data_IF_353465468246
#
_entry.id   IF_353465468246
#
_cell.length_a   1.000
_cell.length_b   1.000
_cell.length_c   1.000
_cell.angle_alpha   90.00
_cell.angle_beta   90.00
_cell.angle_gamma   90.00
#
_symmetry.space_group_name_H-M   'P 1'
#
loop_
_entity.id
_entity.type
_entity.pdbx_description
1 polymer ?
#
# COMPACT_ATOMS: atom_id res chain seq x y z
N UNK A 1 16.40 -4.53 34.93
CA UNK A 1 16.20 -4.30 34.19
C UNK A 1 15.31 -5.15 33.35
N UNK A 2 13.53 -4.60 33.22
CA UNK A 2 13.27 -4.95 32.55
C UNK A 2 13.33 -5.56 30.78
N UNK A 3 12.98 -6.47 30.17
CA UNK A 3 13.04 -6.70 29.20
C UNK A 3 12.06 -6.15 28.60
N UNK A 4 11.87 -4.74 27.88
CA UNK A 4 10.83 -4.42 27.17
C UNK A 4 10.89 -5.61 25.92
N UNK A 5 10.32 -6.53 25.97
CA UNK A 5 9.95 -7.21 25.12
C UNK A 5 9.11 -6.13 24.04
N UNK A 6 9.81 -6.29 22.23
CA UNK A 6 9.19 -5.28 21.25
C UNK A 6 8.09 -6.55 20.73
N UNK A 7 6.95 -6.65 21.42
CA UNK A 7 5.97 -7.08 21.24
C UNK A 7 4.57 -5.93 20.14
N UNK A 8 4.99 -6.40 18.88
CA UNK A 8 4.21 -5.50 17.93
C UNK A 8 2.81 -6.05 18.73
N UNK A 9 2.10 -4.33 18.64
CA UNK A 9 0.99 -4.44 19.00
C UNK A 9 -0.11 -5.02 17.64
N UNK A 10 -1.24 -5.59 18.15
CA UNK A 10 -2.17 -5.59 16.93
C UNK A 10 -2.12 -5.01 15.74
N UNK A 11 -2.55 -3.48 16.11
CA UNK A 11 -2.43 -2.52 14.84
C UNK A 11 -1.08 -2.55 13.82
N UNK A 12 -0.28 -3.16 14.40
CA UNK A 12 1.01 -3.12 13.63
C UNK A 12 0.97 -4.49 12.68
N UNK A 13 0.52 -5.69 13.18
CA UNK A 13 -0.26 -6.58 12.54
C UNK A 13 -0.89 -6.27 11.04
N UNK A 14 -2.42 -5.53 11.76
CA UNK A 14 -3.44 -5.38 10.91
C UNK A 14 -2.87 -4.35 9.81
N UNK A 15 -1.90 -3.47 10.48
CA UNK A 15 -1.38 -2.59 8.99
C UNK A 15 -0.80 -3.41 7.90
N UNK A 16 0.42 -4.32 8.33
CA UNK A 16 1.19 -5.35 7.50
C UNK A 16 0.00 -6.14 6.65
N UNK A 17 -1.06 -6.93 7.48
CA UNK A 17 -1.76 -7.96 6.75
C UNK A 17 -2.60 -6.61 5.32
N UNK A 18 -3.27 -5.76 5.49
CA UNK A 18 -4.16 -4.75 4.65
C UNK A 18 -3.56 -4.09 4.10
N UNK A 19 -1.84 -3.17 3.93
CA UNK A 19 -1.17 -3.27 3.24
C UNK A 19 -0.89 -3.99 2.54
N UNK A 20 -0.57 -5.22 2.84
CA UNK A 20 -0.39 -6.37 1.94
C UNK A 20 -1.15 -6.71 0.80
N UNK A 21 -2.52 -7.08 1.22
CA UNK A 21 -3.86 -7.34 0.47
C UNK A 21 -4.14 -6.21 -0.18
N UNK A 22 -3.89 -5.13 0.10
CA UNK A 22 -4.09 -3.53 -0.93
C UNK A 22 -3.31 -3.42 -1.78
N UNK A 23 -2.32 -4.13 -1.63
CA UNK A 23 -1.05 -3.57 -2.59
C UNK A 23 -1.07 -4.96 -3.54
N UNK A 24 -1.37 -5.98 -3.19
CA UNK A 24 -1.64 -7.37 -3.77
C UNK A 24 -2.93 -7.07 -5.08
N UNK A 25 -4.01 -6.30 -4.01
CA UNK A 25 -5.19 -6.21 -5.39
C UNK A 25 -4.95 -5.09 -6.39
N UNK A 26 -4.07 -4.21 -5.65
CA UNK A 26 -3.58 -3.17 -7.10
C UNK A 26 -2.72 -4.05 -8.09
N UNK A 27 -2.01 -4.63 -7.76
CA UNK A 27 -1.47 -5.68 -8.72
C UNK A 27 -2.07 -6.52 -9.52
N UNK A 28 -3.25 -7.11 -9.10
CA UNK A 28 -4.42 -7.80 -9.89
C UNK A 28 -4.86 -7.27 -10.27
N UNK A 29 -5.23 -6.02 -9.83
CA UNK A 29 -6.29 -5.13 -10.60
C UNK A 29 -5.38 -4.88 -12.31
N UNK A 30 -4.43 -4.41 -12.38
CA UNK A 30 -3.27 -3.82 -13.53
C UNK A 30 -3.48 -4.73 -14.19
N UNK A 31 -3.02 -6.07 -13.69
CA UNK A 31 -2.36 -7.19 -14.74
C UNK A 31 -3.76 -7.42 -14.98
N UNK A 32 -4.87 -7.86 -14.42
CA UNK A 32 -5.98 -8.41 -15.05
C UNK A 32 -6.66 -7.21 -16.00
N UNK A 33 -6.76 -5.90 -15.95
CA UNK A 33 -6.20 -5.06 -17.42
C UNK A 33 -5.87 -5.33 -18.40
N UNK A 34 -4.38 -4.92 -18.53
CA UNK A 34 -3.49 -5.52 -19.66
C UNK A 34 -3.71 -6.96 -20.02
N UNK A 35 -4.12 -7.88 -19.47
CA UNK A 35 -4.23 -9.23 -19.93
C UNK A 35 -5.74 -9.13 -20.34
N UNK A 36 -6.57 -8.65 -19.83
CA UNK A 36 -8.11 -8.95 -20.01
C UNK A 36 -8.53 -8.48 -22.20
N UNK A 37 -7.70 -7.76 -22.69
CA UNK A 37 -7.70 -7.34 -24.45
C UNK A 37 -9.34 -7.27 -24.71
N UNK A 38 -10.02 -6.11 -23.29
CA UNK A 38 -11.23 -5.42 -23.87
C UNK A 38 -12.37 -6.92 -23.04
N UNK A 39 -12.05 -7.90 -22.72
CA UNK A 39 -12.94 -8.67 -22.03
C UNK A 39 -13.55 -8.10 -20.90
N UNK A 40 -15.01 -7.88 -20.56
CA UNK A 40 -15.97 -7.31 -19.53
C UNK A 40 -15.73 -7.79 -17.99
N UNK A 41 -15.84 -9.07 -18.23
CA UNK A 41 -15.38 -10.19 -17.39
C UNK A 41 -13.73 -9.42 -16.57
N UNK A 42 -12.71 -9.11 -17.06
CA UNK A 42 -11.26 -8.90 -16.43
C UNK A 42 -11.41 -7.26 -16.37
N UNK A 43 -11.94 -6.69 -17.19
CA UNK A 43 -12.27 -5.17 -16.46
C UNK A 43 -13.32 -5.12 -15.21
N UNK A 44 -14.33 -5.66 -14.86
CA UNK A 44 -14.47 -5.82 -13.74
C UNK A 44 -13.84 -5.77 -12.51
N UNK A 45 -13.38 -7.34 -12.93
CA UNK A 45 -11.79 -7.66 -11.81
C UNK A 45 -11.04 -6.58 -11.42
N UNK A 46 -10.68 -5.62 -12.21
CA UNK A 46 -9.53 -4.68 -12.63
C UNK A 46 -10.26 -3.43 -11.51
N UNK A 47 -11.52 -2.90 -11.96
CA UNK A 47 -12.11 -2.31 -11.40
C UNK A 47 -12.53 -2.59 -9.86
N UNK A 48 -12.51 -3.70 -9.75
CA UNK A 48 -13.06 -3.78 -8.12
C UNK A 48 -11.68 -4.31 -7.36
N UNK A 49 -10.44 -4.67 -7.77
CA UNK A 49 -9.05 -4.42 -7.13
C UNK A 49 -8.51 -2.82 -6.86
N UNK A 50 -8.96 -2.23 -7.81
CA UNK A 50 -8.59 -1.15 -8.24
C UNK A 50 -9.16 -0.26 -6.73
N UNK A 51 -10.85 0.07 -6.80
CA UNK A 51 -11.37 0.52 -5.79
C UNK A 51 -10.86 0.06 -4.31
N UNK A 52 -11.00 -1.49 -4.15
CA UNK A 52 -10.99 -2.06 -2.96
C UNK A 52 -9.29 -1.84 -2.23
N UNK A 53 -8.22 -2.10 -3.04
CA UNK A 53 -7.00 -1.52 -3.20
C UNK A 53 -6.68 -0.34 -1.86
N UNK A 54 -7.63 0.86 -2.49
CA UNK A 54 -7.45 1.92 -1.93
C UNK A 54 -7.11 1.93 -0.06
N UNK A 55 -9.15 1.57 0.09
CA UNK A 55 -9.50 1.45 0.97
C UNK A 55 -8.67 0.61 2.43
N UNK A 56 -7.78 -0.38 1.75
CA UNK A 56 -7.08 -1.35 2.60
C UNK A 56 -6.13 -0.68 2.90
N UNK A 57 -5.33 -0.17 2.23
CA UNK A 57 -4.21 0.32 3.01
C UNK A 57 -4.23 1.43 3.58
N UNK A 58 -5.30 2.40 3.60
CA UNK A 58 -5.90 3.58 4.08
C UNK A 58 -5.92 3.42 5.56
N UNK A 59 -6.75 2.06 5.85
CA UNK A 59 -7.29 1.31 6.63
C UNK A 59 -6.12 0.68 7.57
N UNK A 60 -4.56 0.30 6.95
CA UNK A 60 -3.27 -0.07 7.71
C UNK A 60 -3.19 1.09 7.88
N UNK A 61 -2.64 1.67 6.68
CA UNK A 61 -1.66 3.28 7.28
C UNK A 61 -2.59 4.12 8.31
N UNK A 62 -4.10 3.90 8.83
CA UNK A 62 -4.34 4.50 10.03
C UNK A 62 -4.31 3.59 11.26
N UNK A 63 -4.45 2.28 10.78
CA UNK A 63 -3.44 1.39 12.11
C UNK A 63 -2.42 1.76 12.55
N UNK A 64 -1.44 2.08 11.58
CA UNK A 64 0.15 2.53 12.01
C UNK A 64 0.23 3.75 12.60
N UNK A 65 -0.93 5.03 12.13
CA UNK A 65 -0.12 6.49 12.59
C UNK A 65 -1.39 5.99 13.81
N UNK A 66 -2.15 5.25 14.26
CA UNK A 66 -2.81 4.74 15.75
C UNK A 66 -1.63 4.73 16.90
N UNK A 67 -1.01 3.76 15.83
CA UNK A 67 0.38 3.08 17.03
C UNK A 67 1.56 3.43 17.21
N UNK A 68 1.83 4.82 16.08
CA UNK A 68 2.68 5.82 16.72
C UNK A 68 2.42 6.77 18.02
N UNK A 69 0.83 6.67 18.77
CA UNK A 69 0.58 7.58 19.75
C UNK A 69 0.52 8.96 19.43
N UNK A 70 0.21 9.22 17.99
CA UNK A 70 -0.02 10.42 17.26
C UNK A 70 -1.05 11.27 17.64
N UNK A 71 -2.25 10.51 18.52
CA UNK A 71 -3.56 11.16 19.17
C UNK A 71 -3.44 11.17 20.52
N UNK A 72 -2.67 10.52 21.23
CA UNK A 72 -1.94 10.56 22.55
C UNK A 72 -2.26 12.55 22.78
N UNK A 73 -2.31 13.07 23.58
CA UNK A 73 -2.06 14.51 24.91
C UNK A 73 -0.83 14.78 24.76
N UNK A 74 -0.47 15.95 23.95
CA UNK A 74 0.57 16.39 23.50
C UNK A 74 1.62 16.14 22.51
N UNK A 75 0.89 14.73 21.75
CA UNK A 75 1.70 14.79 20.23
C UNK A 75 0.90 14.12 19.18
N UNK A 76 0.27 15.21 19.26
CA UNK A 76 -0.83 15.23 18.17
C UNK A 76 -0.15 15.43 16.80
N UNK A 77 0.14 14.73 15.47
CA UNK A 77 0.14 14.96 14.22
C UNK A 77 1.53 14.50 14.37
N UNK A 78 2.43 14.28 15.57
CA UNK A 78 4.08 13.32 15.73
C UNK A 78 4.15 12.89 14.09
N UNK A 79 3.09 11.76 13.51
CA UNK A 79 3.76 11.42 12.21
C UNK A 79 4.34 12.37 11.23
N UNK A 80 3.62 13.43 11.03
CA UNK A 80 4.25 15.02 9.69
C UNK A 80 5.38 15.01 10.13
N UNK A 81 5.78 14.79 11.38
CA UNK A 81 7.72 14.43 11.36
C UNK A 81 8.35 13.92 10.87
N UNK A 82 7.69 12.77 10.18
CA UNK A 82 8.11 11.92 9.35
C UNK A 82 8.68 12.52 7.78
N UNK A 83 7.79 13.78 7.48
CA UNK A 83 8.11 14.33 6.39
C UNK A 83 9.00 15.57 6.64
N UNK A 84 9.44 16.11 7.81
CA UNK A 84 10.19 17.37 7.46
C UNK A 84 11.64 16.54 7.29
N UNK A 85 12.36 15.44 7.14
CA UNK A 85 13.58 15.52 6.69
C UNK A 85 13.74 13.95 5.89
N UNK A 86 14.19 14.08 5.08
CA UNK A 86 14.19 12.67 4.53
C UNK A 86 15.71 11.86 5.28
N UNK A 87 15.13 10.92 6.05
CA UNK A 87 16.34 9.79 6.67
C UNK A 87 16.07 8.66 6.20
N UNK A 88 17.27 7.67 6.40
CA UNK A 88 17.50 6.32 5.52
C UNK A 88 16.94 5.47 6.64
N UNK A 89 15.95 5.47 7.74
CA UNK A 89 15.16 4.84 8.65
C UNK A 89 14.06 3.97 7.83
N UNK A 90 13.73 3.01 7.80
CA UNK A 90 12.91 2.38 7.36
C UNK A 90 11.92 2.92 7.25
N UNK A 91 11.07 3.52 8.57
CA UNK A 91 9.60 3.64 8.51
C UNK A 91 9.69 5.66 7.96
N UNK A 92 10.43 6.01 7.53
CA UNK A 92 10.89 7.42 6.78
C UNK A 92 10.51 6.76 5.19
N UNK A 93 11.43 5.87 4.82
CA UNK A 93 11.35 5.43 3.00
C UNK A 93 9.87 5.22 3.02
N UNK A 94 9.32 4.36 4.17
CA UNK A 94 7.73 4.04 3.67
C UNK A 94 7.15 4.62 3.64
N UNK A 95 7.11 5.22 4.57
CA UNK A 95 6.11 7.01 5.03
C UNK A 95 6.26 7.24 3.66
N UNK A 96 7.29 7.70 2.63
CA UNK A 96 7.40 8.49 1.50
C UNK A 96 6.74 7.26 -0.02
N UNK A 97 7.01 5.70 0.48
CA UNK A 97 6.28 5.37 -0.54
C UNK A 97 5.15 4.80 -0.69
N UNK A 98 4.38 5.09 0.65
CA UNK A 98 2.77 5.05 1.22
C UNK A 98 2.32 6.25 0.62
N UNK A 99 2.64 7.47 0.36
CA UNK A 99 2.53 8.93 -0.16
C UNK A 99 2.33 8.52 -1.90
N UNK A 100 3.47 7.65 -2.32
CA UNK A 100 3.30 7.61 -4.04
C UNK A 100 2.66 6.60 -4.34
N UNK A 101 2.11 5.57 -3.40
CA UNK A 101 1.32 4.45 -3.66
C UNK A 101 -0.08 4.77 -3.54
N UNK A 102 -0.99 6.32 -2.80
CA UNK A 102 -1.76 6.86 -2.78
C UNK A 102 -1.72 8.08 -3.97
N UNK A 103 -0.99 8.51 -4.60
CA UNK A 103 -0.59 9.28 -5.20
C UNK A 103 -1.02 8.96 -6.54
N UNK A 104 -0.23 7.37 -7.25
CA UNK A 104 -0.54 7.08 -7.89
C UNK A 104 -1.60 5.61 -8.29
N UNK A 105 -2.31 5.19 -7.31
CA UNK A 105 -3.39 4.36 -7.20
C UNK A 105 -4.94 4.80 -7.12
N UNK A 106 -4.99 6.48 -6.66
CA UNK A 106 -6.15 7.16 -6.40
C UNK A 106 -6.57 7.28 -7.69
N UNK A 107 -5.86 8.17 -8.68
CA UNK A 107 -5.93 8.63 -10.02
C UNK A 107 -6.63 6.92 -11.23
N UNK A 108 -5.50 6.04 -10.70
CA UNK A 108 -5.94 4.88 -11.54
C UNK A 108 -7.40 4.26 -11.12
N UNK A 109 -7.80 4.49 -9.94
CA UNK A 109 -8.89 4.19 -9.16
C UNK A 109 -10.03 4.48 -9.86
N UNK A 110 -10.18 6.36 -9.71
CA UNK A 110 -10.85 7.00 -10.15
C UNK A 110 -10.81 6.90 -11.34
N UNK A 111 -10.43 6.57 -12.22
CA UNK A 111 -10.95 6.17 -13.78
C UNK A 111 -11.64 5.06 -13.89
N UNK A 112 -12.14 4.16 -13.03
CA UNK A 112 -13.10 3.31 -13.23
C UNK A 112 -14.53 3.75 -12.44
N UNK A 113 -14.10 4.79 -11.59
CA UNK A 113 -15.64 5.35 -11.05
C UNK A 113 -15.99 6.95 -11.97
N UNK A 114 -15.13 7.37 -12.45
CA UNK A 114 -15.70 8.60 -13.36
C UNK A 114 -16.76 8.45 -14.34
N UNK A 115 -17.43 8.99 -14.86
CA UNK A 115 -18.40 9.12 -15.78
C UNK A 115 -17.70 8.62 -17.47
N UNK A 116 -18.58 7.68 -18.03
CA UNK A 116 -18.24 6.86 -19.30
C UNK A 116 -16.78 5.56 -18.79
N UNK A 117 -17.03 5.46 -17.91
CA UNK A 117 -16.25 4.20 -17.64
C UNK A 117 -16.41 3.53 -18.20
N UNK A 118 -15.93 2.25 -19.15
CA UNK A 118 -16.00 0.87 -20.14
C UNK A 118 -14.55 0.57 -20.64
N UNK A 119 -14.91 -0.56 -21.08
CA UNK A 119 -13.86 -1.31 -21.55
C UNK A 119 -13.06 -0.69 -22.77
N UNK A 120 -13.77 0.04 -23.61
CA UNK A 120 -12.86 0.40 -24.82
C UNK A 120 -13.67 2.44 -24.48
N UNK A 121 -13.37 3.32 -23.11
CA UNK A 121 -13.29 4.30 -23.19
C UNK A 121 -12.85 5.42 -23.50
N UNK A 122 -12.41 6.54 -23.12
CA UNK A 122 -11.43 7.29 -23.24
C UNK A 122 -10.33 7.29 -22.38
N UNK A 123 -10.79 6.55 -21.44
CA UNK A 123 -9.49 6.34 -20.30
C UNK A 123 -8.78 5.33 -20.55
N UNK A 124 -9.20 4.65 -21.58
CA UNK A 124 -8.64 3.43 -21.61
C UNK A 124 -6.88 3.29 -21.93
N UNK A 125 -6.37 4.09 -22.26
CA UNK A 125 -5.07 4.38 -22.52
C UNK A 125 -4.10 5.28 -21.85
N UNK A 126 -4.96 5.90 -20.76
CA UNK A 126 -4.26 6.62 -19.48
C UNK A 126 -4.31 4.96 -18.27
N UNK A 127 -5.37 4.36 -18.74
CA UNK A 127 -5.39 3.53 -17.33
C UNK A 127 -4.52 1.96 -17.68
N UNK A 128 -4.17 2.23 -18.86
CA UNK A 128 -2.70 1.30 -19.45
C UNK A 128 -1.80 1.14 -18.88
N UNK A 129 -1.18 2.78 -19.26
CA UNK A 129 -0.22 3.31 -18.74
C UNK A 129 0.41 3.22 -17.58
N UNK A 130 -0.88 3.83 -16.66
CA UNK A 130 -0.43 3.76 -15.42
C UNK A 130 -0.46 2.01 -14.42
N UNK A 131 -1.03 1.14 -15.48
CA UNK A 131 -1.46 -0.01 -14.59
C UNK A 131 0.15 -0.55 -14.86
N UNK A 132 1.28 -0.44 -15.64
CA UNK A 132 2.35 -0.84 -15.37
C UNK A 132 2.62 -0.47 -14.51
N UNK A 133 2.75 1.18 -14.32
CA UNK A 133 3.62 1.90 -13.11
C UNK A 133 2.95 1.47 -11.60
N UNK A 134 1.26 0.51 -11.24
CA UNK A 134 0.92 0.73 -10.38
C UNK A 134 0.98 -0.89 -10.01
N UNK A 135 1.88 -1.97 -11.06
CA UNK A 135 1.77 -3.29 -10.91
C UNK A 135 3.40 -3.21 -10.50
N UNK A 136 4.30 -2.17 -10.73
CA UNK A 136 5.70 -1.97 -9.84
C UNK A 136 5.35 -1.49 -8.40
N UNK A 137 4.78 -0.44 -8.37
CA UNK A 137 4.74 0.54 -7.03
C UNK A 137 3.69 -0.84 -6.16
N UNK A 138 2.90 -1.40 -6.27
CA UNK A 138 2.63 -2.77 -6.01
C UNK A 138 3.21 -3.66 -5.30
N UNK A 139 4.27 -3.97 -6.00
CA UNK A 139 5.09 -4.83 -6.08
C UNK A 139 6.00 -4.34 -4.67
N UNK A 140 6.23 -3.38 -5.07
CA UNK A 140 7.77 -2.64 -4.49
C UNK A 140 6.86 -2.49 -3.00
N UNK A 141 5.35 -1.89 -2.48
CA UNK A 141 4.94 -1.47 -1.37
C UNK A 141 4.91 -3.31 -0.68
N UNK A 142 4.77 -4.00 -1.31
CA UNK A 142 4.30 -5.23 -1.07
C UNK A 142 5.88 -5.94 -0.21
N UNK A 143 6.86 -5.59 -1.26
CA UNK A 143 8.06 -6.54 -1.04
C UNK A 143 9.01 -5.03 0.04
N UNK A 144 8.20 -4.45 0.67
CA UNK A 144 8.96 -3.21 1.46
C UNK A 144 8.14 -3.52 2.59
N UNK A 145 6.71 -4.10 2.62
CA UNK A 145 6.11 -4.25 4.06
C UNK A 145 6.49 -5.58 4.13
N UNK A 146 6.99 -6.47 3.13
CA UNK A 146 8.16 -7.93 3.66
C UNK A 146 9.39 -7.68 4.79
N UNK A 147 9.83 -6.45 4.06
CA UNK A 147 11.05 -6.05 4.24
C UNK A 147 11.14 -5.61 5.88
N UNK A 148 10.40 -5.01 5.83
CA UNK A 148 10.04 -4.66 7.23
C UNK A 148 9.55 -5.66 8.11
N UNK A 149 9.20 -6.89 7.89
CA UNK A 149 8.71 -8.19 8.61
C UNK A 149 10.11 -8.49 9.17
N UNK A 150 10.83 -9.00 8.09
CA UNK A 150 12.41 -9.61 8.00
C UNK A 150 13.82 -8.92 8.58
N UNK A 151 13.53 -7.50 8.60
CA UNK A 151 14.24 -6.62 9.07
C UNK A 151 14.49 -6.44 10.32
N UNK A 152 13.93 -7.59 11.37
CA UNK A 152 13.67 -7.10 12.62
C UNK A 152 14.98 -7.98 13.26
N UNK A 153 15.86 -7.80 13.85
CA UNK A 153 17.33 -8.32 14.03
C UNK A 153 16.91 -8.99 15.38
N UNK A 154 15.73 -9.21 16.10
CA UNK A 154 15.32 -9.42 17.34
C UNK A 154 14.93 -11.01 17.34
N UNK A 155 14.28 -11.57 16.15
CA UNK A 155 13.61 -12.59 16.06
C UNK A 155 13.99 -13.53 14.69
N UNK A 156 15.01 -14.23 15.01
CA UNK A 156 16.21 -15.36 13.75
C UNK A 156 15.13 -16.23 12.76
N UNK A 157 13.80 -16.38 13.47
CA UNK A 157 13.17 -16.96 12.05
C UNK A 157 12.70 -15.79 11.00
N UNK A 158 12.61 -14.88 11.42
CA UNK A 158 12.18 -13.38 10.21
C UNK A 158 13.52 -12.86 9.52
N UNK A 159 14.60 -12.64 10.35
CA UNK A 159 15.83 -12.17 9.41
C UNK A 159 16.40 -13.70 8.52
N UNK A 160 14.99 -13.82 7.31
CA UNK A 160 16.30 -14.41 6.12
C UNK A 160 15.75 -13.90 5.00
N UNK A 161 16.35 -14.23 3.68
CA UNK A 161 16.27 -13.53 2.48
C UNK A 161 15.18 -14.04 1.20
N UNK A 162 14.59 -15.21 2.30
CA UNK A 162 12.85 -14.78 1.45
C UNK A 162 11.97 -14.08 1.85
N UNK A 163 11.88 -13.22 2.97
CA UNK A 163 11.26 -12.11 3.26
C UNK A 163 11.59 -11.18 2.75
#
# INVERSE_FOLDING_TARGET
MEHQELIWGLPVVGYLFLAGMGAGALVTSASMLLRGRGRPAFYRLARYGAIISLPLVGIGVFLLVFELGSFQTGHWFRWINLYKTINYSPMSIGSWFLILYFFVSAPYALTFILPGNGVNDKWQVWRERMAYVCIALGIGVAVYTGVLLGAMPARPLWNSPIL
#
